data_IF_887360675880
#
_entry.id   IF_887360675880
#
_cell.length_a   1.000
_cell.length_b   1.000
_cell.length_c   1.000
_cell.angle_alpha   90.00
_cell.angle_beta   90.00
_cell.angle_gamma   90.00
#
_symmetry.space_group_name_H-M   'P 1'
#
loop_
_entity.id
_entity.type
_entity.pdbx_description
1 polymer ?
#
# COMPACT_ATOMS: atom_id res chain seq x y z
N UNK A 1 -3.32 16.71 -8.17
CA UNK A 1 -3.53 15.52 -7.74
C UNK A 1 -4.20 15.40 -7.04
N UNK A 2 -5.31 14.21 -7.17
CA UNK A 2 -7.03 13.76 -6.85
C UNK A 2 -6.93 13.47 -5.22
N UNK A 3 -7.13 14.02 -4.38
CA UNK A 3 -7.43 13.16 -2.64
C UNK A 3 -7.80 11.60 -2.87
N UNK A 4 -7.33 11.04 -2.04
CA UNK A 4 -8.01 9.74 -1.63
C UNK A 4 -9.72 9.86 -1.48
N UNK A 5 -9.94 8.98 -2.32
CA UNK A 5 -11.64 8.37 -2.16
C UNK A 5 -12.28 7.20 -1.10
N UNK A 6 -11.09 6.08 -0.60
CA UNK A 6 -11.26 5.41 0.12
C UNK A 6 -11.62 6.29 1.28
N UNK A 7 -12.47 5.47 2.63
CA UNK A 7 -12.55 5.83 3.57
C UNK A 7 -11.59 4.74 4.76
N UNK A 8 -10.84 5.66 5.17
CA UNK A 8 -10.29 4.76 5.93
C UNK A 8 -10.80 5.13 7.69
N UNK A 9 -10.83 4.29 8.81
CA UNK A 9 -11.07 4.33 9.81
C UNK A 9 -9.76 3.77 10.92
N UNK A 10 -9.08 4.59 11.65
CA UNK A 10 -8.15 4.12 12.74
C UNK A 10 -8.22 2.92 13.45
N UNK A 11 -7.39 2.24 13.34
CA UNK A 11 -7.89 0.74 13.85
C UNK A 11 -6.78 0.41 15.57
N UNK A 12 -5.58 0.65 15.07
CA UNK A 12 -4.26 0.85 15.96
C UNK A 12 -3.12 1.88 15.47
N UNK A 13 -2.72 2.35 16.60
CA UNK A 13 -1.52 3.37 16.34
C UNK A 13 -0.72 2.50 17.54
N UNK A 14 0.66 2.47 16.79
CA UNK A 14 1.99 2.16 17.41
C UNK A 14 3.17 2.85 17.36
N UNK A 15 2.99 4.11 17.52
CA UNK A 15 3.61 5.32 17.02
C UNK A 15 3.86 4.95 15.41
N UNK A 16 5.00 4.24 15.39
CA UNK A 16 5.55 4.54 13.71
C UNK A 16 4.95 3.68 12.32
N UNK A 17 3.74 2.88 13.15
CA UNK A 17 2.75 1.82 12.24
C UNK A 17 1.68 2.57 12.91
N UNK A 18 0.74 2.36 11.66
CA UNK A 18 -0.83 2.63 11.93
C UNK A 18 -1.72 1.46 11.43
N UNK A 19 -2.22 1.05 12.03
CA UNK A 19 -3.53 0.39 10.72
C UNK A 19 -4.83 0.53 10.90
N UNK A 20 -5.82 1.08 9.59
CA UNK A 20 -6.45 0.91 9.06
C UNK A 20 -7.71 0.39 8.92
N UNK A 21 -9.08 0.29 8.92
CA UNK A 21 -9.82 -0.44 8.58
C UNK A 21 -10.73 0.10 7.44
N UNK A 22 -11.28 -0.67 6.48
CA UNK A 22 -11.97 0.24 5.32
C UNK A 22 -13.61 -0.82 4.97
N UNK A 23 -14.60 -0.26 4.36
CA UNK A 23 -15.49 -0.95 4.14
C UNK A 23 -15.55 -2.44 4.24
N UNK A 24 -16.61 -3.28 4.78
CA UNK A 24 -16.17 -4.48 4.92
C UNK A 24 -15.41 -5.15 5.70
N UNK A 25 -14.47 -4.59 6.78
CA UNK A 25 -13.89 -5.44 7.80
C UNK A 25 -14.78 -5.85 8.89
N UNK A 26 -14.55 -7.11 9.20
CA UNK A 26 -14.71 -7.45 10.60
C UNK A 26 -13.45 -8.45 10.63
N UNK A 27 -13.92 -9.05 12.36
CA UNK A 27 -12.79 -9.59 12.72
C UNK A 27 -12.56 -11.32 12.29
N UNK A 28 -13.57 -11.69 11.42
CA UNK A 28 -13.18 -12.83 10.53
C UNK A 28 -13.02 -12.52 8.94
N UNK A 29 -13.11 -11.57 8.60
CA UNK A 29 -12.94 -11.10 7.43
C UNK A 29 -12.45 -9.68 7.46
N UNK A 30 -11.23 -9.43 7.90
CA UNK A 30 -10.33 -8.41 8.08
C UNK A 30 -9.77 -7.69 6.48
N UNK A 31 -10.26 -6.13 6.96
CA UNK A 31 -9.97 -5.52 5.28
C UNK A 31 -8.94 -4.25 5.93
N UNK A 32 -8.25 -4.69 5.97
CA UNK A 32 -6.67 -3.99 6.50
C UNK A 32 -6.22 -2.94 5.41
N UNK A 33 -5.73 -1.23 5.88
CA UNK A 33 -4.68 -0.65 5.10
C UNK A 33 -3.77 -0.47 6.53
N UNK A 34 -2.48 -1.05 6.63
CA UNK A 34 -1.26 -0.92 7.57
C UNK A 34 -0.25 0.37 6.54
N UNK A 35 -0.13 1.43 7.68
CA UNK A 35 1.08 2.47 7.19
C UNK A 35 2.59 2.29 8.21
N UNK A 36 3.34 1.75 7.82
CA UNK A 36 4.64 2.13 8.22
C UNK A 36 5.43 3.14 8.08
N UNK A 37 6.18 3.81 8.71
CA UNK A 37 6.73 4.95 8.53
C UNK A 37 8.58 4.62 9.11
N UNK A 38 9.74 4.94 8.43
CA UNK A 38 10.99 4.73 9.41
C UNK A 38 11.61 6.23 9.19
N UNK A 39 11.47 6.38 10.20
CA UNK A 39 12.29 7.89 10.54
C UNK A 39 13.81 7.88 9.99
N UNK A 40 14.23 8.82 9.87
CA UNK A 40 15.71 9.15 9.36
C UNK A 40 16.39 9.70 10.77
N UNK A 41 17.15 9.13 11.39
CA UNK A 41 17.90 8.90 12.55
C UNK A 41 19.50 9.60 11.98
N UNK A 42 20.00 9.99 13.39
CA UNK A 42 21.37 10.36 12.72
C UNK A 42 22.35 9.33 12.45
N UNK A 43 22.47 8.36 12.26
CA UNK A 43 22.95 7.16 11.71
C UNK A 43 22.89 6.88 10.13
N UNK A 44 21.00 7.41 10.07
CA UNK A 44 20.81 6.70 8.86
C UNK A 44 19.82 8.01 8.04
N UNK A 45 20.61 8.25 6.71
CA UNK A 45 20.24 9.08 5.87
C UNK A 45 18.96 9.05 4.73
N UNK A 46 18.39 7.56 4.68
CA UNK A 46 17.36 6.71 4.43
C UNK A 46 15.77 7.16 4.52
N UNK A 47 15.29 7.93 4.12
CA UNK A 47 13.64 7.62 4.69
C UNK A 47 13.03 6.20 4.05
N UNK A 48 12.48 5.75 5.00
CA UNK A 48 11.43 4.63 4.17
C UNK A 48 10.00 4.42 5.01
N UNK A 49 9.23 4.48 3.82
CA UNK A 49 7.22 4.58 4.17
C UNK A 49 7.28 3.26 3.54
N UNK A 50 6.42 2.26 3.87
CA UNK A 50 5.39 1.47 3.61
C UNK A 50 4.45 1.72 3.95
N UNK A 51 3.26 1.78 2.65
CA UNK A 51 1.84 0.93 2.78
C UNK A 51 1.51 -0.20 2.25
N UNK A 52 0.13 -0.41 3.25
CA UNK A 52 0.07 -2.30 2.75
C UNK A 52 -1.54 -2.50 2.55
N UNK A 53 -2.21 -3.08 1.66
CA UNK A 53 -3.43 -3.08 1.59
C UNK A 53 -3.51 -5.08 1.83
N UNK A 54 -4.40 -5.31 2.82
CA UNK A 54 -4.63 -6.20 3.21
C UNK A 54 -5.95 -6.59 3.52
N UNK A 55 -6.90 -7.53 2.42
CA UNK A 55 -8.17 -7.92 2.23
C UNK A 55 -8.62 -9.52 2.57
N UNK A 56 -9.05 -10.19 3.32
CA UNK A 56 -9.88 -11.21 3.21
C UNK A 56 -10.13 -11.94 2.07
N UNK A 57 -10.25 -12.63 1.54
CA UNK A 57 -11.16 -13.28 0.43
C UNK A 57 -11.14 -15.27 0.87
N UNK A 58 -12.63 -15.22 -0.59
CA UNK A 58 -13.30 -16.51 -0.14
C UNK A 58 -12.98 -17.62 -1.71
N UNK A 59 -13.18 -18.70 -1.76
CA UNK A 59 -13.26 -19.51 -2.33
C UNK A 59 -14.45 -19.77 -3.16
N UNK A 60 -14.54 -20.23 -4.21
CA UNK A 60 -15.85 -20.02 -5.43
C UNK A 60 -17.03 -20.49 -4.75
N UNK A 61 -16.71 -21.67 -3.29
CA UNK A 61 -17.60 -21.72 -2.66
C UNK A 61 -18.33 -21.37 -1.03
N UNK A 62 -17.64 -19.96 -1.25
CA UNK A 62 -17.82 -19.30 -0.14
C UNK A 62 -17.33 -19.31 1.36
N UNK A 63 -15.96 -20.35 1.10
CA UNK A 63 -15.15 -20.89 2.17
C UNK A 63 -14.13 -19.52 2.54
N UNK A 64 -13.84 -18.85 3.67
CA UNK A 64 -12.80 -18.18 3.49
C UNK A 64 -11.32 -18.95 3.78
N UNK A 65 -11.01 -18.33 2.95
CA UNK A 65 -9.30 -18.86 2.68
C UNK A 65 -8.05 -18.26 3.70
N UNK A 66 -7.36 -18.86 4.22
CA UNK A 66 -5.82 -18.39 5.22
C UNK A 66 -5.47 -17.79 4.49
N UNK A 67 -5.31 -18.07 3.38
CA UNK A 67 -4.41 -16.32 2.41
C UNK A 67 -5.18 -15.65 2.14
N UNK A 68 -4.44 -14.58 2.67
CA UNK A 68 -5.24 -12.66 2.30
C UNK A 68 -4.36 -12.37 0.82
N UNK A 69 -5.20 -11.19 0.40
CA UNK A 69 -4.79 -11.04 -1.02
C UNK A 69 -3.65 -9.24 -0.03
N UNK A 70 -3.06 -8.85 -0.63
CA UNK A 70 -2.07 -8.09 -0.36
C UNK A 70 -1.30 -7.11 -1.41
N UNK A 71 -1.24 -5.82 -1.21
CA UNK A 71 -0.97 -5.49 -1.94
C UNK A 71 0.25 -4.40 -0.97
N UNK A 72 1.52 -3.62 -1.76
CA UNK A 72 2.39 -3.18 -0.82
C UNK A 72 2.89 -2.79 -1.45
N UNK A 73 2.75 -1.26 -1.30
CA UNK A 73 3.67 0.03 -1.59
C UNK A 73 5.10 0.69 -0.94
N UNK A 74 6.26 0.78 -1.11
CA UNK A 74 7.65 0.92 -0.39
C UNK A 74 7.75 2.17 -0.99
N UNK A 75 8.52 3.00 -0.07
CA UNK A 75 8.63 4.25 -0.47
C UNK A 75 10.19 4.67 -0.21
N UNK A 76 11.16 4.56 -0.77
CA UNK A 76 12.64 4.83 -0.25
C UNK A 76 13.36 5.90 -0.59
N UNK A 77 13.69 7.34 0.11
CA UNK A 77 14.70 8.17 -0.53
C UNK A 77 15.46 8.64 0.41
N UNK A 78 16.90 8.80 0.01
CA UNK A 78 17.56 9.85 0.45
C UNK A 78 17.53 11.12 1.53
N UNK A 79 17.42 11.62 2.57
CA UNK A 79 16.77 12.36 3.50
C UNK A 79 17.12 14.15 2.67
N UNK A 80 18.36 13.72 1.88
CA UNK A 80 19.20 15.28 0.81
C UNK A 80 18.58 15.12 -0.31
N UNK A 81 17.86 14.21 -1.03
CA UNK A 81 17.49 13.98 -2.09
C UNK A 81 17.13 15.55 -2.54
N UNK A 82 16.26 15.48 -3.89
CA UNK A 82 15.93 16.74 -4.26
C UNK A 82 14.37 16.60 -4.41
N UNK A 83 13.38 17.20 -3.52
CA UNK A 83 12.10 16.96 -3.63
C UNK A 83 11.59 16.40 -5.12
N UNK A 84 12.22 17.33 -5.94
CA UNK A 84 11.10 17.55 -7.39
C UNK A 84 11.49 16.12 -7.43
N UNK A 85 12.39 15.67 -7.69
CA UNK A 85 13.07 14.38 -8.01
C UNK A 85 11.99 13.52 -7.61
N UNK A 86 11.43 13.61 -6.41
CA UNK A 86 11.21 12.30 -5.48
C UNK A 86 9.26 12.49 -5.71
N UNK A 87 9.13 13.48 -6.15
CA UNK A 87 7.94 13.82 -7.07
C UNK A 87 7.56 13.48 -8.42
N UNK A 88 8.88 13.69 -8.99
CA UNK A 88 8.67 13.07 -10.73
C UNK A 88 8.97 11.44 -10.41
N UNK A 89 9.43 10.57 -9.55
CA UNK A 89 9.41 9.12 -9.35
C UNK A 89 8.03 8.57 -9.26
N UNK A 90 7.18 9.55 -7.72
CA UNK A 90 6.23 9.60 -7.13
C UNK A 90 4.98 9.19 -8.57
N UNK A 91 4.87 10.38 -9.69
CA UNK A 91 3.88 10.47 -10.89
C UNK A 91 4.24 8.98 -11.22
N UNK A 92 5.43 8.72 -12.01
CA UNK A 92 5.89 7.44 -12.75
C UNK A 92 5.07 6.46 -12.02
N UNK A 93 5.52 6.05 -10.85
CA UNK A 93 5.26 5.09 -9.87
C UNK A 93 3.17 4.92 -10.21
N UNK A 94 2.84 6.29 -9.59
CA UNK A 94 0.77 6.44 -9.81
C UNK A 94 0.51 6.18 -11.19
N UNK A 95 1.25 6.67 -12.25
CA UNK A 95 1.04 6.48 -13.58
C UNK A 95 0.73 4.71 -13.69
N UNK A 96 1.94 3.65 -13.63
CA UNK A 96 2.21 2.57 -13.97
C UNK A 96 0.94 1.81 -13.09
N UNK A 97 0.71 2.02 -11.43
CA UNK A 97 0.00 1.40 -10.49
C UNK A 97 -1.79 1.35 -11.36
N UNK A 98 -1.79 2.82 -12.03
CA UNK A 98 -3.21 3.04 -12.25
C UNK A 98 -3.54 2.34 -13.76
N UNK A 99 -2.35 2.48 -14.65
CA UNK A 99 -2.46 1.87 -15.92
C UNK A 99 -3.70 0.62 -16.16
N UNK A 100 -3.75 0.01 -17.24
CA UNK A 100 -4.44 -1.23 -17.87
C UNK A 100 -3.22 -2.46 -17.81
N UNK A 101 -2.17 -2.32 -17.96
CA UNK A 101 -1.11 -2.63 -18.12
C UNK A 101 -0.91 -3.32 -16.37
N UNK A 102 -0.81 -2.50 -15.95
CA UNK A 102 -1.09 -3.02 -14.04
C UNK A 102 -1.98 -3.89 -14.00
N UNK A 103 -3.16 -3.85 -14.41
CA UNK A 103 -4.52 -4.40 -14.14
C UNK A 103 -4.15 -5.66 -15.24
N UNK A 104 -3.43 -5.90 -15.82
CA UNK A 104 -3.47 -7.43 -16.65
C UNK A 104 -2.35 -7.82 -15.87
N UNK A 105 -1.08 -7.26 -15.15
CA UNK A 105 -0.18 -8.48 -14.65
C UNK A 105 -0.54 -8.50 -13.39
N UNK A 106 -2.11 -7.97 -12.97
CA UNK A 106 -2.76 -8.77 -11.59
C UNK A 106 -3.41 -9.99 -11.70
N UNK A 107 -4.29 -9.40 -12.75
CA UNK A 107 -5.10 -10.65 -13.33
C UNK A 107 -4.38 -11.89 -14.46
N UNK A 108 -3.49 -11.65 -14.90
CA UNK A 108 -2.62 -12.78 -15.77
C UNK A 108 -1.14 -12.86 -15.90
N UNK A 109 -0.79 -12.33 -14.99
CA UNK A 109 0.51 -12.30 -14.79
C UNK A 109 1.46 -11.94 -16.06
N UNK A 110 0.21 -10.98 -16.82
CA UNK A 110 1.04 -10.12 -18.01
C UNK A 110 2.38 -9.38 -17.38
N UNK A 111 3.58 -9.25 -18.33
CA UNK A 111 4.31 -8.18 -18.05
C UNK A 111 3.98 -6.31 -18.54
N UNK A 112 4.35 -5.48 -17.85
CA UNK A 112 4.10 -4.70 -18.30
C UNK A 112 4.21 -3.63 -19.63
N UNK A 113 5.18 -4.59 -20.49
CA UNK A 113 5.75 -4.43 -21.80
C UNK A 113 5.95 -5.14 -22.27
#
# INVERSE_FOLDING_TARGET
>A
MAAMTTALTEFADNGNSRTYTYTGHTASEPRLVIQRRKVATGSTSVIEDTVSVVSSTEDANGDLLTSKISFEAKLRHPVDGIAADVTAALAIFRDIIAGDEFTNTVSTQEWLV
#
